data_IF_556604442552
#
_entry.id   IF_556604442552
#
_cell.length_a   1.000
_cell.length_b   1.000
_cell.length_c   1.000
_cell.angle_alpha   90.00
_cell.angle_beta   90.00
_cell.angle_gamma   90.00
#
_symmetry.space_group_name_H-M   'P 1'
#
loop_
_entity.id
_entity.type
_entity.pdbx_description
1 polymer ?
#
# COMPACT_ATOMS: atom_id res chain seq x y z
N UNK A 1 2.47 -10.99 -22.11
CA UNK A 1 2.21 -11.66 -20.94
C UNK A 1 1.13 -13.06 -21.10
N UNK A 2 0.57 -12.62 -20.21
CA UNK A 2 -0.53 -14.14 -20.12
C UNK A 2 -1.01 -14.06 -21.39
N UNK A 3 -1.52 -13.72 -22.06
CA UNK A 3 -2.23 -14.00 -23.68
C UNK A 3 -1.06 -14.73 -24.26
N UNK A 4 0.02 -14.40 -24.09
CA UNK A 4 1.45 -14.83 -24.83
C UNK A 4 2.13 -16.51 -24.57
N UNK A 5 1.96 -16.36 -22.92
CA UNK A 5 1.92 -17.96 -22.34
C UNK A 5 0.49 -18.67 -22.29
N UNK A 6 -0.56 -18.13 -22.70
CA UNK A 6 -1.98 -18.93 -22.74
C UNK A 6 -2.10 -19.58 -21.06
N UNK A 7 -1.68 -18.69 -20.44
CA UNK A 7 -2.30 -18.97 -18.74
C UNK A 7 -3.96 -18.78 -18.56
N UNK A 8 -4.38 -19.77 -18.17
CA UNK A 8 -5.45 -20.22 -17.52
C UNK A 8 -6.06 -19.37 -16.40
N UNK A 9 -5.20 -19.17 -15.44
CA UNK A 9 -5.85 -18.33 -14.76
C UNK A 9 -4.39 -17.01 -13.90
N UNK A 10 -4.99 -16.64 -13.37
CA UNK A 10 -3.83 -15.43 -12.39
C UNK A 10 -3.92 -15.06 -10.98
N UNK A 11 -3.00 -14.85 -10.50
CA UNK A 11 -2.76 -14.75 -9.12
C UNK A 11 -2.16 -13.36 -9.29
N UNK A 12 -2.58 -12.19 -8.89
CA UNK A 12 -2.10 -10.94 -9.02
C UNK A 12 -1.87 -10.69 -7.27
N UNK A 13 -0.34 -10.14 -6.72
CA UNK A 13 -0.22 -9.94 -5.81
C UNK A 13 0.15 -8.38 -6.43
N UNK A 14 -0.28 -7.91 -5.43
CA UNK A 14 -0.72 -5.96 -6.00
C UNK A 14 -0.77 -5.45 -4.43
N UNK A 15 -0.32 -4.44 -4.07
CA UNK A 15 -0.16 -3.61 -2.82
C UNK A 15 0.36 -2.00 -3.10
N UNK A 16 0.76 -1.63 -3.63
CA UNK A 16 1.46 -0.35 -4.43
C UNK A 16 -0.06 0.31 -5.28
N UNK A 17 -0.12 1.58 -4.99
CA UNK A 17 -1.26 2.83 -5.13
C UNK A 17 -1.77 2.18 -6.69
N UNK A 18 -1.07 1.96 -7.75
CA UNK A 18 -1.54 2.17 -8.92
C UNK A 18 -0.78 0.60 -9.53
N UNK A 19 -0.40 -0.42 -8.28
CA UNK A 19 -0.20 -1.66 -9.10
C UNK A 19 -1.92 -2.26 -9.20
N UNK A 20 -2.44 -2.68 -8.20
CA UNK A 20 -3.72 -3.01 -7.85
C UNK A 20 -5.12 -2.40 -8.70
N UNK A 21 -4.95 -1.17 -9.19
CA UNK A 21 -6.15 -1.02 -10.50
C UNK A 21 -5.15 -1.37 -11.80
N UNK A 22 -3.98 -1.46 -12.08
CA UNK A 22 -3.24 -1.68 -12.91
C UNK A 22 -3.83 -3.31 -13.40
N UNK A 23 -3.56 -4.11 -12.64
CA UNK A 23 -3.58 -5.80 -12.22
C UNK A 23 -5.26 -6.04 -12.84
N UNK A 24 -5.82 -5.17 -11.70
CA UNK A 24 -7.73 -5.01 -11.92
C UNK A 24 -7.61 -5.00 -13.27
N UNK A 25 -7.63 -3.81 -14.39
CA UNK A 25 -8.00 -3.54 -16.24
C UNK A 25 -7.38 -4.86 -16.55
N UNK A 26 -6.32 -5.12 -16.15
CA UNK A 26 -5.41 -6.36 -16.97
C UNK A 26 -6.83 -7.55 -16.71
N UNK A 27 -6.70 -7.59 -15.45
CA UNK A 27 -7.69 -9.15 -14.98
C UNK A 27 -8.95 -8.86 -15.80
N UNK A 28 -10.04 -8.17 -15.94
CA UNK A 28 -10.91 -7.87 -16.20
C UNK A 28 -11.23 -7.60 -17.99
N UNK A 29 -10.25 -6.98 -18.20
CA UNK A 29 -9.63 -7.19 -19.77
C UNK A 29 -8.97 -8.97 -20.56
N UNK A 30 -8.95 -9.74 -19.81
CA UNK A 30 -8.27 -10.72 -19.99
C UNK A 30 -9.66 -12.10 -19.68
N UNK A 31 -9.94 -11.54 -18.79
CA UNK A 31 -12.01 -12.18 -18.17
C UNK A 31 -11.41 -13.84 -18.11
N UNK A 32 -10.52 -14.24 -17.47
CA UNK A 32 -9.91 -15.24 -17.20
C UNK A 32 -10.04 -15.66 -15.31
N UNK A 33 -10.25 -16.61 -14.66
CA UNK A 33 -10.14 -16.58 -12.76
C UNK A 33 -8.85 -15.80 -12.46
N UNK A 34 -9.19 -15.10 -11.81
CA UNK A 34 -8.79 -14.61 -11.21
C UNK A 34 -8.51 -14.33 -9.70
N UNK A 35 -7.37 -14.11 -8.92
CA UNK A 35 -7.25 -13.72 -7.66
C UNK A 35 -6.29 -12.86 -7.38
N UNK A 36 -7.27 -11.93 -6.24
CA UNK A 36 -6.06 -10.85 -5.53
C UNK A 36 -5.35 -11.19 -4.26
N UNK A 37 -4.08 -11.06 -4.20
CA UNK A 37 -3.65 -11.09 -3.21
C UNK A 37 -2.94 -9.51 -2.73
N UNK A 38 -3.03 -9.26 -1.32
CA UNK A 38 -2.55 -7.75 -1.06
C UNK A 38 -1.32 -8.46 -0.17
N UNK A 39 0.04 -7.59 -0.27
CA UNK A 39 1.02 -7.53 0.41
C UNK A 39 0.54 -6.85 1.72
N UNK A 40 -0.54 -6.02 1.99
CA UNK A 40 -0.74 -5.63 3.49
C UNK A 40 0.29 -4.48 3.40
N UNK A 41 -0.52 -3.43 4.36
CA UNK A 41 -0.10 -2.03 4.80
C UNK A 41 1.52 -2.41 5.66
N UNK A 42 2.53 -1.25 5.42
CA UNK A 42 3.21 -1.32 6.81
C UNK A 42 2.88 -0.88 8.21
N UNK A 43 3.40 -1.32 9.24
CA UNK A 43 3.10 -0.85 10.37
C UNK A 43 3.33 0.48 10.55
N UNK A 44 2.87 1.42 11.43
CA UNK A 44 2.82 2.51 11.53
C UNK A 44 4.33 2.95 12.20
N UNK A 45 5.12 3.98 12.03
CA UNK A 45 6.50 4.39 13.03
C UNK A 45 6.03 4.90 13.94
N UNK A 46 6.93 3.88 15.30
CA UNK A 46 6.79 4.95 16.47
C UNK A 46 7.98 4.80 16.82
N UNK A 47 7.85 6.70 17.22
CA UNK A 47 8.92 7.29 17.57
C UNK A 47 8.89 8.00 18.93
N UNK A 48 10.12 8.04 19.54
CA UNK A 48 10.27 9.31 20.76
C UNK A 48 9.85 10.29 20.39
N UNK A 49 9.56 10.89 19.15
CA UNK A 49 9.74 12.15 18.27
C UNK A 49 8.51 12.97 18.47
N UNK A 50 7.41 11.93 18.60
CA UNK A 50 6.17 12.41 18.47
C UNK A 50 5.36 11.44 19.33
N UNK A 51 3.85 12.24 19.83
CA UNK A 51 3.31 11.70 20.83
C UNK A 51 2.29 10.35 19.49
N UNK A 52 1.85 10.95 18.68
CA UNK A 52 1.04 9.86 17.55
C UNK A 52 2.03 8.93 17.02
N UNK A 53 1.25 7.97 16.25
CA UNK A 53 2.29 7.20 15.54
C UNK A 53 2.46 7.89 13.88
N UNK A 54 3.76 7.80 13.63
CA UNK A 54 4.36 8.42 12.71
C UNK A 54 3.65 7.94 11.07
N UNK A 55 3.29 8.43 10.02
CA UNK A 55 3.27 7.90 8.85
C UNK A 55 4.09 8.63 7.79
N UNK A 56 4.03 8.54 6.42
CA UNK A 56 4.63 9.13 5.40
C UNK A 56 4.23 10.45 5.33
N UNK A 57 2.98 11.00 5.60
CA UNK A 57 2.64 12.33 5.33
C UNK A 57 3.46 13.25 6.42
N UNK A 58 3.40 12.60 7.80
CA UNK A 58 4.01 13.39 8.77
C UNK A 58 5.58 14.06 8.03
N UNK A 59 5.98 12.86 7.64
CA UNK A 59 7.50 12.96 7.20
C UNK A 59 7.70 14.31 6.29
N UNK A 60 6.87 14.18 5.27
CA UNK A 60 6.30 14.86 3.98
C UNK A 60 6.27 16.63 4.67
N UNK A 61 5.43 16.37 5.65
CA UNK A 61 4.89 17.88 6.01
C UNK A 61 5.98 18.42 7.16
N UNK A 62 6.77 17.66 7.67
CA UNK A 62 8.02 18.34 8.46
C UNK A 62 8.91 18.74 7.34
N UNK A 63 8.81 18.10 6.30
CA UNK A 63 10.19 18.34 5.68
C UNK A 63 9.84 19.57 4.50
N UNK A 64 8.45 19.88 4.43
CA UNK A 64 7.93 21.32 4.13
C UNK A 64 8.22 22.40 4.73
N UNK A 65 8.40 22.16 6.22
CA UNK A 65 8.27 23.32 7.28
C UNK A 65 9.91 23.88 7.05
N UNK A 66 9.93 25.40 7.29
CA UNK A 66 11.26 26.08 7.10
C UNK A 66 11.71 25.97 8.23
N UNK A 67 10.81 25.81 9.54
CA UNK A 67 11.71 25.58 10.80
C UNK A 67 11.87 24.77 11.57
N UNK A 68 11.58 23.57 10.73
CA UNK A 68 12.21 22.27 11.31
C UNK A 68 13.76 22.16 10.79
N UNK A 69 14.15 21.14 11.79
CA UNK A 69 15.60 21.27 11.64
C UNK A 69 16.37 19.96 11.07
N UNK A 70 17.31 19.95 9.99
CA UNK A 70 17.41 18.98 9.17
C UNK A 70 17.49 18.01 9.59
N UNK A 71 18.00 17.97 11.18
CA UNK A 71 18.26 16.75 11.54
C UNK A 71 16.66 16.41 12.40
N UNK A 72 15.98 17.04 12.74
CA UNK A 72 14.50 16.57 13.03
C UNK A 72 13.91 15.90 11.56
N UNK A 73 14.58 16.32 10.27
CA UNK A 73 13.51 15.62 8.79
C UNK A 73 14.36 14.46 9.08
N UNK A 74 15.69 14.13 9.13
CA UNK A 74 16.01 13.02 8.92
C UNK A 74 15.50 12.14 9.76
N UNK A 75 15.38 12.18 10.85
CA UNK A 75 15.15 11.48 12.19
C UNK A 75 13.62 11.30 11.76
N UNK A 76 12.61 11.73 11.17
CA UNK A 76 11.42 11.99 10.80
C UNK A 76 11.18 10.78 9.58
N UNK A 77 11.76 10.92 8.64
CA UNK A 77 12.15 10.29 7.04
C UNK A 77 12.70 8.60 7.58
N UNK A 78 13.45 8.21 8.63
CA UNK A 78 14.14 7.34 9.16
C UNK A 78 13.24 6.32 9.90
N UNK A 79 12.19 7.08 10.27
CA UNK A 79 11.14 6.53 11.38
C UNK A 79 10.12 6.06 10.68
N UNK A 80 9.36 6.81 9.51
CA UNK A 80 7.83 6.96 8.83
C UNK A 80 7.55 5.17 8.05
N UNK A 81 8.74 5.01 7.88
CA UNK A 81 8.56 3.91 7.14
C UNK A 81 9.41 2.70 7.53
N UNK A 82 8.86 1.93 9.10
CA UNK A 82 9.77 1.22 9.51
C UNK A 82 9.54 -0.60 8.80
N UNK A 83 8.50 -0.47 8.36
CA UNK A 83 8.59 -2.53 7.70
C UNK A 83 7.92 -2.60 6.02
N UNK A 84 8.10 -2.94 5.87
CA UNK A 84 8.30 -3.65 3.80
C UNK A 84 6.54 -3.50 4.08
N UNK A 85 5.56 -3.05 2.95
CA UNK A 85 4.22 -2.73 2.61
C UNK A 85 3.72 -1.63 1.81
N UNK A 86 2.46 -1.22 1.84
CA UNK A 86 1.76 -0.18 1.30
C UNK A 86 1.75 0.82 2.82
N UNK A 87 1.83 2.54 2.31
CA UNK A 87 1.71 3.46 3.10
C UNK A 87 0.39 2.77 4.68
N UNK A 88 0.85 2.82 5.34
CA UNK A 88 0.13 2.60 7.01
C UNK A 88 -1.42 3.34 7.09
N UNK A 89 -1.34 4.67 6.57
CA UNK A 89 -2.49 5.48 6.41
C UNK A 89 -3.54 4.73 5.08
N UNK A 90 -4.87 4.81 5.32
CA UNK A 90 -6.20 5.04 4.39
C UNK A 90 -5.71 5.94 3.30
N UNK A 91 -4.75 5.73 2.48
CA UNK A 91 -4.73 6.25 1.03
C UNK A 91 -4.96 5.06 0.16
N UNK A 92 -4.54 5.48 -1.40
CA UNK A 92 -4.82 5.02 -2.51
C UNK A 92 -4.81 3.29 -2.66
N UNK A 93 -3.67 2.48 -2.16
CA UNK A 93 -3.13 1.74 -1.44
C UNK A 93 -4.18 0.74 -1.20
N UNK A 94 -4.47 1.04 0.02
CA UNK A 94 -5.19 0.16 1.14
C UNK A 94 -6.38 0.57 0.77
N UNK A 95 -6.90 1.58 -0.07
CA UNK A 95 -8.62 2.07 -0.69
C UNK A 95 -8.89 1.32 -1.23
N UNK A 96 -7.68 0.78 -2.47
CA UNK A 96 -8.04 0.05 -3.50
C UNK A 96 -7.70 -1.73 -3.26
N UNK A 97 -7.10 -2.07 -2.10
CA UNK A 97 -6.86 -3.21 -1.70
C UNK A 97 -8.48 -3.67 -1.02
N UNK A 98 -8.79 -2.62 -0.38
CA UNK A 98 -10.63 -2.74 0.36
C UNK A 98 -11.30 -3.02 -1.14
N UNK A 99 -11.28 -2.43 -2.08
CA UNK A 99 -11.92 -2.18 -2.84
C UNK A 99 -12.00 -3.63 -3.58
N UNK A 100 -10.97 -4.40 -4.01
CA UNK A 100 -10.26 -5.63 -4.34
C UNK A 100 -11.36 -6.64 -3.44
N UNK A 101 -11.10 -6.43 -2.34
CA UNK A 101 -12.16 -7.54 -1.47
C UNK A 101 -13.40 -7.45 -0.94
N UNK A 102 -13.85 -5.97 -1.45
CA UNK A 102 -15.08 -5.55 -1.74
C UNK A 102 -16.25 -6.22 -2.76
N UNK A 103 -15.15 -6.38 -3.54
CA UNK A 103 -15.69 -7.01 -4.95
C UNK A 103 -15.55 -8.30 -4.99
N UNK A 104 -15.32 -8.74 -4.18
CA UNK A 104 -15.13 -10.49 -3.85
C UNK A 104 -13.88 -11.15 -4.64
N UNK A 105 -12.92 -9.91 -5.07
CA UNK A 105 -11.68 -10.77 -5.86
C UNK A 105 -10.57 -11.17 -5.53
N UNK A 106 -10.77 -11.05 -3.55
CA UNK A 106 -9.89 -11.12 -2.29
C UNK A 106 -10.70 -11.61 -1.24
N UNK A 107 -9.85 -12.87 -1.17
CA UNK A 107 -10.45 -13.53 -0.24
C UNK A 107 -10.27 -12.45 1.48
N UNK A 108 -11.44 -12.02 2.15
CA UNK A 108 -11.78 -12.04 3.14
C UNK A 108 -10.83 -12.05 4.39
N UNK A 109 -9.64 -11.79 4.54
CA UNK A 109 -9.12 -11.54 5.62
C UNK A 109 -9.15 -10.73 6.04
N UNK A 110 -10.25 -10.90 7.91
CA UNK A 110 -10.67 -9.50 8.62
C UNK A 110 -9.24 -8.44 8.46
N UNK A 111 -9.81 -7.16 8.31
CA UNK A 111 -8.76 -6.09 8.21
C UNK A 111 -7.75 -5.88 8.98
N UNK A 112 -6.64 -6.26 9.10
CA UNK A 112 -5.41 -6.10 10.06
C UNK A 112 -5.33 -4.59 10.05
N UNK A 113 -6.26 -4.04 11.26
CA UNK A 113 -6.05 -2.74 11.69
C UNK A 113 -5.93 -2.79 12.99
#
# INVERSE_FOLDING_TARGET
MVNAHCADALVCISNCDKITPGMLMAALRLNIPVVFVSGGPMEAGKTKLSEHKLDLVDAMVVAADDSASDEKVAAFERSACPTCGSCSGMFTANSMNCLTEALGLRWSAAPAA
#
